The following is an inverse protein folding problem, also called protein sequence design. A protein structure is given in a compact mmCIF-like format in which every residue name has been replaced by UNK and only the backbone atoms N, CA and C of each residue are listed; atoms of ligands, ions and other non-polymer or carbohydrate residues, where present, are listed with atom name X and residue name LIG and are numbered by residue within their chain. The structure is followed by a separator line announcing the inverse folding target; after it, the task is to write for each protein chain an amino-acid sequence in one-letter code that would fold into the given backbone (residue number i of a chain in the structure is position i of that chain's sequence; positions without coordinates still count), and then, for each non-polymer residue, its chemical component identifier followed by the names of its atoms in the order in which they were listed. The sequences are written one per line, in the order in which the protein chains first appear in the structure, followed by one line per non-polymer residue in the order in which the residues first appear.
data_IF_239875326543
#
_entry.id   IF_239875326543
#
_cell.length_a   1.000
_cell.length_b   1.000
_cell.length_c   1.000
_cell.angle_alpha   90.00
_cell.angle_beta   90.00
_cell.angle_gamma   90.00
#
_symmetry.space_group_name_H-M   'P 1'
#
loop_
_entity.id
_entity.type
_entity.pdbx_description
1 polymer ?
#
# COMPACT_ATOMS: atom_id res chain seq x y z
N UNK A 1 -4.62 60.02 -32.79
CA UNK A 1 -5.16 58.92 -31.94
C UNK A 1 -4.86 57.91 -31.28
N UNK A 2 -4.30 57.23 -30.32
CA UNK A 2 -4.09 56.24 -30.26
C UNK A 2 -4.91 55.14 -29.24
N UNK A 3 -5.11 54.00 -30.16
CA UNK A 3 -5.39 52.61 -28.89
C UNK A 3 -6.73 52.47 -28.27
N UNK A 4 -7.52 52.11 -28.42
CA UNK A 4 -8.45 51.35 -27.97
C UNK A 4 -8.18 49.60 -27.32
N UNK A 5 -7.65 49.70 -25.86
CA UNK A 5 -7.07 48.44 -25.77
C UNK A 5 -8.66 47.84 -25.48
N UNK A 6 -8.65 46.42 -26.58
CA UNK A 6 -9.34 45.39 -26.40
C UNK A 6 -9.88 44.59 -25.26
N UNK A 7 -10.55 45.14 -24.56
CA UNK A 7 -10.77 44.21 -23.09
C UNK A 7 -11.08 43.00 -23.49
N UNK A 8 -10.67 41.70 -23.74
CA UNK A 8 -11.02 40.35 -23.70
C UNK A 8 -12.09 40.59 -22.71
N UNK A 9 -13.61 39.69 -23.80
CA UNK A 9 -14.74 39.28 -22.70
C UNK A 9 -14.26 38.49 -21.43
N UNK A 10 -15.42 38.48 -20.66
CA UNK A 10 -14.99 37.43 -19.57
C UNK A 10 -14.65 36.19 -20.07
N UNK A 11 -15.61 35.41 -21.20
CA UNK A 11 -15.49 34.31 -21.79
C UNK A 11 -14.08 34.27 -22.42
N UNK A 12 -13.54 35.17 -23.22
CA UNK A 12 -11.79 35.07 -23.80
C UNK A 12 -10.77 34.87 -22.25
N UNK A 13 -11.50 35.47 -21.46
CA UNK A 13 -10.23 35.71 -20.07
C UNK A 13 -10.20 34.07 -19.61
N UNK A 14 -11.18 33.20 -19.66
CA UNK A 14 -11.79 32.14 -19.21
C UNK A 14 -10.92 30.80 -19.67
N UNK A 15 -11.39 30.82 -21.06
CA UNK A 15 -10.85 30.27 -22.16
C UNK A 15 -9.08 30.44 -22.11
N UNK A 16 -8.43 31.43 -22.25
CA UNK A 16 -6.95 31.88 -22.29
C UNK A 16 -6.72 30.55 -21.13
N UNK A 17 -7.31 31.00 -19.89
CA UNK A 17 -6.78 30.50 -18.27
C UNK A 17 -6.89 28.77 -18.85
N UNK A 18 -8.47 28.34 -19.00
CA UNK A 18 -8.48 27.11 -18.70
C UNK A 18 -7.84 26.13 -19.99
N UNK A 19 -7.60 26.41 -21.23
CA UNK A 19 -7.26 26.03 -22.56
C UNK A 19 -5.82 25.06 -21.88
N UNK A 20 -4.84 25.55 -21.19
CA UNK A 20 -3.89 24.52 -20.94
C UNK A 20 -3.88 23.36 -20.25
N UNK A 21 -5.37 23.14 -19.55
CA UNK A 21 -5.87 22.25 -19.20
C UNK A 21 -6.81 21.15 -20.06
N UNK A 22 -6.96 21.66 -20.92
CA UNK A 22 -7.41 20.83 -21.94
C UNK A 22 -6.18 19.70 -22.43
N UNK A 23 -6.32 18.26 -22.48
CA UNK A 23 -5.68 17.30 -23.16
C UNK A 23 -6.10 16.95 -24.66
N UNK A 24 -5.64 17.40 -25.23
CA UNK A 24 -5.88 16.83 -26.71
C UNK A 24 -6.18 15.24 -26.30
N UNK A 25 -6.51 14.20 -27.42
CA UNK A 25 -5.90 12.98 -27.55
C UNK A 25 -5.01 12.57 -28.15
N UNK A 26 -4.20 13.51 -28.54
CA UNK A 26 -2.65 13.10 -29.26
C UNK A 26 -1.87 13.08 -27.59
N UNK A 27 -2.14 14.24 -26.67
CA UNK A 27 -1.45 14.14 -25.64
C UNK A 27 -1.61 13.06 -24.56
N UNK A 28 -3.12 12.53 -24.20
CA UNK A 28 -3.85 11.53 -23.94
C UNK A 28 -2.36 9.91 -24.19
N UNK A 29 -2.73 10.00 -25.48
CA UNK A 29 -1.93 9.01 -26.56
C UNK A 29 -0.51 9.07 -25.80
N UNK A 30 0.03 10.43 -25.63
CA UNK A 30 1.52 10.44 -25.51
C UNK A 30 1.70 10.13 -23.96
N UNK A 31 1.17 10.34 -23.58
CA UNK A 31 0.68 9.95 -21.64
C UNK A 31 0.80 8.85 -21.95
N UNK A 32 0.02 7.78 -22.28
CA UNK A 32 0.22 6.25 -21.91
C UNK A 32 1.31 5.85 -22.58
N UNK A 33 1.93 6.20 -23.71
CA UNK A 33 3.00 5.93 -24.17
C UNK A 33 4.41 5.93 -23.51
N UNK A 34 4.53 7.25 -22.60
CA UNK A 34 5.51 7.36 -22.06
C UNK A 34 5.66 6.27 -20.39
N UNK A 35 4.21 6.52 -20.15
CA UNK A 35 3.84 6.00 -18.95
C UNK A 35 4.21 4.46 -19.21
N UNK A 36 3.22 3.74 -19.83
CA UNK A 36 4.09 1.81 -20.62
C UNK A 36 5.54 1.93 -20.47
N UNK A 37 6.23 2.85 -21.33
CA UNK A 37 7.43 2.67 -21.13
C UNK A 37 8.41 2.91 -19.98
N UNK A 38 7.70 3.83 -18.82
CA UNK A 38 8.51 3.61 -17.66
C UNK A 38 8.26 2.73 -17.01
N UNK A 39 6.65 2.03 -17.34
CA UNK A 39 6.30 0.70 -16.09
C UNK A 39 7.54 -0.50 -17.06
N UNK A 40 7.59 -0.61 -18.08
CA UNK A 40 8.23 -1.28 -18.50
C UNK A 40 9.92 -1.04 -18.52
N UNK A 41 10.24 0.10 -18.51
CA UNK A 41 11.90 0.44 -17.75
C UNK A 41 11.84 -0.43 -16.27
N UNK A 42 10.61 0.28 -15.45
CA UNK A 42 10.67 -0.52 -13.99
C UNK A 42 10.53 -1.86 -13.62
N UNK A 43 10.36 -2.75 -14.44
CA UNK A 43 10.02 -4.04 -14.76
C UNK A 43 11.22 -4.69 -14.73
N UNK A 44 12.09 -4.12 -15.70
CA UNK A 44 13.40 -4.73 -16.43
C UNK A 44 14.48 -4.46 -15.09
N UNK A 45 15.25 -5.62 -15.09
CA UNK A 45 16.45 -5.78 -13.86
C UNK A 45 17.45 -4.51 -14.25
N UNK A 46 17.97 -3.93 -15.74
CA UNK A 46 18.97 -3.22 -16.07
C UNK A 46 18.41 -1.78 -16.09
N UNK A 47 17.16 -1.49 -15.68
CA UNK A 47 16.51 -0.06 -15.85
C UNK A 47 15.80 0.41 -14.85
N UNK A 48 15.75 -0.33 -14.06
CA UNK A 48 15.10 0.00 -12.62
C UNK A 48 15.77 0.68 -11.79
N UNK A 49 16.72 0.55 -11.71
CA UNK A 49 17.31 1.70 -10.75
C UNK A 49 17.56 3.02 -11.37
N UNK A 50 17.47 4.02 -12.40
CA UNK A 50 17.11 4.44 -13.27
C UNK A 50 15.70 5.19 -13.91
N UNK A 51 14.57 3.71 -13.68
CA UNK A 51 13.36 4.51 -13.81
C UNK A 51 12.31 5.19 -13.43
N UNK A 52 12.06 6.09 -13.47
CA UNK A 52 10.70 6.86 -12.77
C UNK A 52 9.64 6.28 -12.29
N UNK A 53 9.40 4.89 -12.67
CA UNK A 53 8.20 4.20 -12.20
C UNK A 53 8.84 3.00 -11.59
N UNK A 54 8.99 2.46 -10.70
CA UNK A 54 9.84 1.17 -9.28
C UNK A 54 9.09 -0.29 -9.86
N UNK A 55 8.03 0.10 -10.10
CA UNK A 55 7.05 -1.59 -10.09
C UNK A 55 7.98 -2.42 -9.52
N UNK A 56 7.85 -2.22 -8.14
CA UNK A 56 7.92 -3.19 -6.68
C UNK A 56 7.39 -4.41 -7.08
N UNK A 57 7.73 -5.14 -6.48
CA UNK A 57 7.34 -7.07 -6.75
C UNK A 57 6.17 -6.98 -5.16
N UNK A 58 5.32 -7.35 -4.88
CA UNK A 58 4.22 -6.78 -4.04
C UNK A 58 4.54 -8.85 -2.77
N UNK A 59 4.97 -9.39 -3.29
CA UNK A 59 4.51 -11.51 -3.38
C UNK A 59 3.29 -11.37 -3.30
N UNK A 60 2.34 -10.93 -3.46
CA UNK A 60 1.02 -11.36 -3.55
C UNK A 60 1.44 -11.99 -5.51
N UNK A 61 0.71 -13.57 -5.56
CA UNK A 61 0.99 -13.51 -6.77
C UNK A 61 -0.20 -14.75 -7.22
N UNK A 62 -1.24 -14.20 -6.44
CA UNK A 62 -2.85 -14.77 -7.02
C UNK A 62 -3.62 -14.04 -6.56
N UNK A 63 -4.61 -13.93 -6.94
CA UNK A 63 -6.07 -12.89 -6.61
C UNK A 63 -6.68 -13.95 -5.64
N UNK A 64 -7.75 -13.65 -5.08
CA UNK A 64 -8.75 -14.75 -3.94
C UNK A 64 -9.15 -15.62 -4.93
N UNK A 65 -9.60 -17.06 -4.40
CA UNK A 65 -10.29 -17.54 -5.38
C UNK A 65 -11.46 -18.37 -4.35
N UNK A 66 -11.87 -17.57 -3.32
CA UNK A 66 -13.43 -17.93 -2.34
C UNK A 66 -12.85 -19.37 -1.55
N UNK A 67 -11.43 -19.75 -1.68
CA UNK A 67 -11.43 -20.59 -0.77
C UNK A 67 -10.51 -20.32 0.98
N UNK A 68 -10.47 -18.80 0.72
CA UNK A 68 -10.26 -18.03 1.90
C UNK A 68 -10.63 -18.45 3.18
N UNK A 69 -10.53 -18.87 4.25
CA UNK A 69 -10.74 -19.19 5.32
C UNK A 69 -10.29 -19.48 6.88
N UNK A 70 -10.52 -18.00 7.94
CA UNK A 70 -9.94 -18.12 9.29
C UNK A 70 -10.21 -16.68 9.34
N UNK A 71 -9.69 -16.50 10.74
CA UNK A 71 -9.80 -15.09 11.86
C UNK A 71 -8.07 -14.26 11.42
N UNK A 72 -8.17 -13.01 10.99
CA UNK A 72 -7.53 -12.45 10.67
C UNK A 72 -7.34 -11.02 11.08
N UNK A 73 -6.11 -10.41 12.07
CA UNK A 73 -5.96 -8.86 12.22
C UNK A 73 -5.62 -8.41 10.74
N UNK A 74 -5.63 -7.19 10.44
CA UNK A 74 -5.28 -6.48 9.35
C UNK A 74 -5.01 -4.63 10.17
N UNK A 75 -4.12 -4.59 9.80
CA UNK A 75 -3.23 -3.40 10.33
C UNK A 75 -3.23 -2.22 9.23
N UNK A 76 -4.13 -1.00 9.16
CA UNK A 76 -4.00 -0.22 7.91
C UNK A 76 -3.66 1.27 8.42
N UNK A 77 -2.38 1.71 8.24
CA UNK A 77 -1.46 2.52 8.75
C UNK A 77 -1.76 3.96 7.61
N UNK A 78 -3.02 4.99 8.23
CA UNK A 78 -2.99 6.03 6.95
C UNK A 78 -2.05 7.14 7.75
N UNK A 79 -2.26 8.35 7.11
CA UNK A 79 -1.58 9.56 7.63
C UNK A 79 -1.70 10.05 9.13
N UNK A 80 -2.96 9.76 9.16
CA UNK A 80 -3.20 10.77 10.59
C UNK A 80 -3.63 10.11 11.90
N UNK A 81 -4.66 8.57 10.85
CA UNK A 81 -5.08 7.83 11.84
C UNK A 81 -4.70 6.34 11.37
N UNK A 82 -4.84 5.40 12.00
CA UNK A 82 -4.88 3.79 11.44
C UNK A 82 -6.10 3.17 11.94
N UNK A 83 -5.97 2.12 11.37
CA UNK A 83 -7.27 0.93 11.73
C UNK A 83 -6.37 -0.21 11.90
N UNK A 84 -7.26 -1.16 12.82
CA UNK A 84 -7.31 -2.29 13.34
C UNK A 84 -8.53 -3.25 13.32
N UNK A 85 -8.45 -3.66 12.74
CA UNK A 85 -9.44 -4.88 11.87
C UNK A 85 -9.30 -6.22 12.31
N UNK A 86 -10.78 -6.93 12.95
CA UNK A 86 -10.60 -8.64 12.94
C UNK A 86 -11.23 -8.62 11.47
N UNK A 87 -10.94 -9.52 10.76
CA UNK A 87 -11.30 -10.24 9.54
C UNK A 87 -11.37 -11.46 9.48
N UNK A 88 -12.71 -12.17 9.74
CA UNK A 88 -13.34 -13.42 9.57
C UNK A 88 -13.86 -13.31 7.87
N UNK A 89 -12.77 -14.68 7.49
CA UNK A 89 -13.12 -15.32 5.78
C UNK A 89 -13.72 -16.37 6.13
N UNK A 90 -15.02 -17.02 5.30
CA UNK A 90 -15.29 -17.91 5.22
C UNK A 90 -16.10 -18.26 3.77
N UNK A 91 -15.23 -18.28 3.30
CA UNK A 91 -15.19 -18.64 1.84
C UNK A 91 -15.01 -16.93 1.13
N UNK A 92 -16.67 -16.63 0.63
CA UNK A 92 -16.71 -15.53 0.00
C UNK A 92 -17.73 -14.37 0.98
N UNK A 93 -18.24 -15.04 2.29
CA UNK A 93 -18.36 -14.65 3.25
C UNK A 93 -17.44 -14.03 3.75
N UNK A 94 -17.56 -12.22 4.09
CA UNK A 94 -16.57 -11.71 5.08
C UNK A 94 -17.34 -10.99 5.84
N UNK A 95 -16.95 -11.14 7.05
CA UNK A 95 -17.07 -10.38 8.37
C UNK A 95 -15.87 -9.28 8.80
N UNK A 96 -16.43 -8.13 9.10
CA UNK A 96 -15.05 -6.95 9.69
C UNK A 96 -15.92 -6.43 10.62
N UNK A 97 -14.65 -6.08 11.62
CA UNK A 97 -14.95 -5.21 12.97
C UNK A 97 -13.84 -4.37 12.72
N UNK A 98 -13.86 -3.15 13.04
CA UNK A 98 -12.71 -2.15 13.28
C UNK A 98 -12.89 -1.44 14.24
N UNK A 99 -11.80 -0.59 14.58
CA UNK A 99 -11.42 0.33 15.41
C UNK A 99 -10.04 1.30 14.88
N UNK A 100 -10.82 2.67 14.68
CA UNK A 100 -9.78 3.55 14.22
C UNK A 100 -9.02 4.20 15.61
N UNK A 101 -7.64 4.35 15.67
CA UNK A 101 -6.89 5.23 16.50
C UNK A 101 -6.30 6.29 16.12
N UNK A 102 -6.14 7.46 16.78
CA UNK A 102 -5.16 8.80 16.39
C UNK A 102 -3.75 8.17 16.38
N UNK A 103 -3.30 9.27 15.66
CA UNK A 103 -1.58 8.84 15.89
C UNK A 103 -0.96 10.30 16.26
N UNK A 104 -1.10 10.44 17.31
CA UNK A 104 -0.79 11.89 17.53
C UNK A 104 0.69 12.39 16.93
N UNK A 105 0.49 13.77 16.74
CA UNK A 105 1.58 14.45 15.38
C UNK A 105 2.96 14.68 16.14
N UNK A 106 2.83 14.43 18.00
CA UNK A 106 4.70 14.27 18.47
C UNK A 106 4.59 12.68 18.28
N UNK A 107 4.33 11.86 17.86
CA UNK A 107 4.36 10.39 17.20
C UNK A 107 4.85 10.24 15.98
N UNK A 108 4.36 10.87 14.91
CA UNK A 108 4.62 10.78 13.95
C UNK A 108 5.88 11.83 13.53
N UNK A 109 6.33 12.42 14.34
CA UNK A 109 7.86 13.39 14.13
C UNK A 109 8.68 12.73 14.98
N UNK A 110 8.61 11.56 16.33
CA UNK A 110 9.23 11.09 17.03
C UNK A 110 9.84 10.01 16.81
N UNK A 111 10.45 9.00 17.85
CA UNK A 111 11.21 8.12 16.95
C UNK A 111 10.65 6.85 16.65
N UNK A 112 10.79 5.75 16.04
CA UNK A 112 10.48 4.99 15.42
C UNK A 112 10.08 3.44 16.50
N UNK A 113 10.79 3.67 17.58
CA UNK A 113 9.59 3.04 18.79
C UNK A 113 8.67 3.55 19.47
N UNK A 114 8.56 4.97 19.83
CA UNK A 114 7.31 5.39 20.09
C UNK A 114 6.32 5.25 19.19
N UNK A 115 6.39 5.10 17.59
CA UNK A 115 5.67 4.77 16.88
C UNK A 115 4.68 3.32 16.67
N UNK A 116 5.89 3.03 16.49
CA UNK A 116 5.79 1.01 16.70
C UNK A 116 5.06 0.08 18.14
N UNK A 117 5.52 1.16 19.24
CA UNK A 117 5.24 1.30 20.59
C UNK A 117 3.69 1.46 21.11
N UNK A 118 3.09 2.75 20.12
CA UNK A 118 2.06 3.25 20.35
C UNK A 118 0.80 2.29 19.39
N UNK A 119 1.53 1.75 18.07
CA UNK A 119 0.58 0.54 17.15
C UNK A 119 0.29 -0.64 18.02
N UNK A 120 1.68 -1.13 18.91
CA UNK A 120 1.01 -2.56 19.58
C UNK A 120 0.52 -2.46 20.43
N UNK A 121 0.23 -1.61 21.67
CA UNK A 121 -0.60 -0.52 22.69
C UNK A 121 -2.16 -0.57 22.30
N UNK A 122 -2.48 0.13 20.87
CA UNK A 122 -3.44 -0.28 20.66
C UNK A 122 -3.81 -1.44 19.91
N UNK A 123 -2.93 -2.41 18.80
CA UNK A 123 -3.48 -3.69 18.96
C UNK A 123 -3.86 -4.49 20.17
N UNK A 124 -3.05 -4.57 21.01
CA UNK A 124 -3.16 -4.89 22.44
C UNK A 124 -4.70 -4.46 23.29
N UNK A 125 -4.82 -3.35 23.06
CA UNK A 125 -6.61 -3.15 23.53
C UNK A 125 -7.46 -3.57 22.57
N UNK A 126 -7.11 -3.45 20.73
CA UNK A 126 -8.09 -4.33 20.45
C UNK A 126 -8.56 -5.75 20.71
N UNK A 127 -7.57 -6.34 21.02
CA UNK A 127 -7.18 -7.90 21.07
C UNK A 127 -7.92 -8.18 21.98
N UNK A 128 -7.60 -7.24 23.42
CA UNK A 128 -8.37 -7.47 24.50
C UNK A 128 -10.07 -7.18 24.49
N UNK A 129 -10.42 -6.02 24.01
CA UNK A 129 -11.61 -5.71 23.84
C UNK A 129 -12.82 -6.90 23.05
N UNK A 130 -12.23 -7.76 21.96
CA UNK A 130 -12.60 -8.55 21.10
C UNK A 130 -12.27 -10.50 21.90
N UNK A 131 -11.85 -9.94 23.35
CA UNK A 131 -11.66 -11.02 24.01
C UNK A 131 -10.35 -12.53 23.21
N UNK A 132 -10.04 -11.87 22.71
CA UNK A 132 -8.69 -12.53 21.64
C UNK A 132 -7.38 -13.04 22.19
N UNK A 133 -7.14 -12.68 23.88
CA UNK A 133 -5.91 -12.93 23.97
C UNK A 133 -5.32 -13.75 23.95
N UNK A 134 -5.78 -15.16 24.23
CA UNK A 134 -5.36 -16.67 23.64
C UNK A 134 -5.14 -17.05 22.49
N UNK A 135 -5.71 -16.43 21.04
CA UNK A 135 -5.92 -16.61 20.05
C UNK A 135 -3.99 -16.49 19.57
N UNK A 136 -3.94 -17.35 18.29
CA UNK A 136 -2.98 -16.69 17.99
C UNK A 136 -3.74 -16.27 16.60
N UNK A 137 -2.77 -14.88 16.02
CA UNK A 137 -3.63 -14.10 15.38
C UNK A 137 -2.82 -13.72 14.05
N UNK A 138 -2.70 -14.10 13.00
CA UNK A 138 -2.26 -13.52 11.78
C UNK A 138 -2.68 -12.27 11.22
N UNK A 139 -1.57 -11.55 10.99
CA UNK A 139 -1.84 -10.16 10.66
C UNK A 139 -0.89 -9.59 9.76
N UNK A 140 -1.97 -8.79 8.71
CA UNK A 140 -1.76 -8.24 7.58
C UNK A 140 -1.09 -6.59 7.92
N UNK A 141 -0.11 -6.46 7.20
CA UNK A 141 0.24 -4.61 7.54
C UNK A 141 -0.07 -4.20 6.60
N UNK A 142 -1.04 -3.34 6.38
CA UNK A 142 -1.21 -2.47 5.43
C UNK A 142 -0.26 -1.16 5.57
N UNK A 143 0.70 -1.01 4.74
CA UNK A 143 1.82 -0.02 5.40
C UNK A 143 2.05 0.80 4.17
N UNK A 144 1.19 1.73 4.01
CA UNK A 144 1.26 2.60 2.60
C UNK A 144 2.43 3.86 2.80
N UNK A 145 3.54 3.33 2.84
CA UNK A 145 4.56 4.14 2.13
C UNK A 145 5.47 3.71 1.58
N UNK A 146 6.28 4.01 0.89
CA UNK A 146 7.22 3.52 -0.30
C UNK A 146 8.51 2.38 0.41
N UNK A 147 7.95 1.52 -0.01
CA UNK A 147 8.70 -0.02 0.99
C UNK A 147 9.72 -0.75 -0.47
N UNK A 148 10.92 -0.98 -0.08
CA UNK A 148 11.29 -2.05 -0.71
C UNK A 148 11.09 -3.51 0.17
N UNK A 149 10.12 -4.00 -0.48
CA UNK A 149 9.59 -5.45 -0.55
C UNK A 149 10.80 -6.81 -0.58
N UNK A 150 11.30 -7.36 0.65
CA UNK A 150 12.15 -8.60 0.05
C UNK A 150 11.72 -9.78 0.69
N UNK A 151 10.67 -9.67 1.15
CA UNK A 151 9.48 -10.53 1.12
C UNK A 151 8.15 -10.61 1.63
N UNK A 152 6.94 -11.69 1.45
CA UNK A 152 5.89 -11.20 2.33
C UNK A 152 5.33 -10.37 3.02
N UNK A 153 6.69 -10.68 4.52
CA UNK A 153 6.21 -10.47 5.16
C UNK A 153 7.85 -10.08 6.35
N UNK A 154 8.35 -8.79 4.66
CA UNK A 154 9.64 -8.67 5.06
C UNK A 154 9.74 -7.34 3.74
N UNK A 155 9.71 -5.91 5.11
CA UNK A 155 9.54 -4.59 4.01
C UNK A 155 10.49 -3.61 4.47
N UNK A 156 11.62 -3.29 4.20
CA UNK A 156 12.73 -1.92 4.22
C UNK A 156 11.70 -0.46 3.79
N UNK A 157 11.62 0.33 4.97
CA UNK A 157 11.26 1.65 4.53
C UNK A 157 12.05 2.42 3.79
N UNK A 158 11.75 3.03 2.62
CA UNK A 158 12.64 3.59 1.74
C UNK A 158 12.90 5.29 2.41
N UNK A 159 11.71 5.91 2.09
CA UNK A 159 11.33 7.18 3.28
C UNK A 159 10.34 7.81 3.48
N UNK A 160 9.93 7.97 4.48
CA UNK A 160 8.89 8.89 4.95
C UNK A 160 8.31 9.75 3.78
N UNK A 161 6.54 9.73 4.16
CA UNK A 161 5.70 10.96 3.21
C UNK A 161 5.01 11.15 4.38
N UNK A 162 3.61 11.69 3.69
CA UNK A 162 2.42 11.49 4.46
C UNK A 162 2.78 12.66 6.12
N UNK A 163 3.74 13.62 5.79
CA UNK A 163 4.05 14.07 7.26
C UNK A 163 4.50 13.89 8.10
N UNK A 164 4.75 12.25 8.41
CA UNK A 164 6.02 11.48 9.37
C UNK A 164 7.35 11.55 8.95
N UNK A 165 7.98 11.28 10.05
CA UNK A 165 9.44 11.81 10.06
C UNK A 165 9.94 10.85 10.89
N UNK A 166 9.97 9.86 11.80
CA UNK A 166 9.85 8.94 12.39
C UNK A 166 11.45 8.69 12.32
N UNK A 167 12.05 9.07 13.29
CA UNK A 167 13.61 8.40 13.62
C UNK A 167 14.01 6.91 13.86
N UNK A 168 15.12 6.26 13.07
CA UNK A 168 15.56 5.42 12.71
C UNK A 168 14.58 3.97 12.46
N UNK A 169 13.57 4.29 11.31
CA UNK A 169 12.96 3.32 10.82
C UNK A 169 13.41 3.41 9.16
N UNK A 170 13.76 4.50 8.39
CA UNK A 170 14.29 4.35 7.27
C UNK A 170 15.48 3.29 6.88
N UNK A 171 15.08 2.61 5.96
CA UNK A 171 16.39 1.60 5.61
C UNK A 171 16.13 0.26 6.73
N UNK A 172 15.07 0.03 8.17
CA UNK A 172 15.04 -0.98 8.81
C UNK A 172 13.55 -1.47 8.49
N UNK A 173 13.34 -2.81 8.73
CA UNK A 173 12.41 -3.46 8.72
C UNK A 173 11.23 -3.27 9.35
N UNK A 174 10.12 -3.42 8.97
CA UNK A 174 8.96 -2.43 9.43
C UNK A 174 8.15 -3.57 9.82
N UNK A 175 8.35 -4.94 9.42
CA UNK A 175 7.86 -6.20 9.97
C UNK A 175 8.49 -6.10 11.62
N UNK A 176 10.03 -6.61 11.72
CA UNK A 176 10.86 -6.16 12.47
C UNK A 176 10.02 -5.63 13.97
N UNK A 177 10.24 -4.25 12.91
CA UNK A 177 10.47 -3.45 13.90
C UNK A 177 8.77 -3.30 15.02
N UNK A 178 7.83 -4.11 14.14
CA UNK A 178 6.27 -4.33 14.74
C UNK A 178 6.54 -5.12 15.77
N UNK A 179 6.99 -6.11 15.45
CA UNK A 179 7.07 -7.62 15.93
C UNK A 179 7.45 -6.98 17.49
N UNK A 180 9.00 -6.35 17.60
CA UNK A 180 9.67 -6.44 19.02
C UNK A 180 8.81 -5.15 19.23
N UNK A 181 7.62 -4.47 19.17
CA UNK A 181 6.95 -3.51 19.76
C UNK A 181 6.25 -4.53 20.30
N UNK A 182 5.27 -5.29 19.28
CA UNK A 182 4.24 -6.27 19.84
C UNK A 182 4.92 -7.11 21.52
N UNK A 183 5.62 -7.51 21.27
CA UNK A 183 6.57 -8.44 21.93
C UNK A 183 6.44 -7.24 23.42
N UNK A 184 7.24 -6.23 23.17
CA UNK A 184 7.32 -5.49 24.50
C UNK A 184 6.19 -4.54 25.31
N UNK A 185 5.22 -4.55 24.32
CA UNK A 185 3.89 -3.93 24.71
C UNK A 185 2.80 -4.48 24.98
N UNK A 186 2.09 -5.94 24.46
CA UNK A 186 1.83 -6.72 24.43
C UNK A 186 1.73 -7.99 25.10
N UNK A 187 1.13 -8.71 25.77
CA UNK A 187 0.60 -10.08 26.03
C UNK A 187 -0.22 -10.75 24.68
N UNK A 188 0.24 -10.72 23.35
CA UNK A 188 -0.75 -11.08 22.38
C UNK A 188 0.24 -11.75 21.55
N UNK A 189 -0.66 -12.74 21.02
CA UNK A 189 -0.21 -14.07 20.04
C UNK A 189 -0.25 -13.60 18.61
N UNK A 190 0.54 -12.61 18.36
CA UNK A 190 0.54 -11.57 17.08
C UNK A 190 1.35 -11.84 15.82
N UNK A 191 1.13 -12.24 14.92
CA UNK A 191 2.43 -13.03 13.96
C UNK A 191 2.17 -12.26 12.74
N UNK A 192 2.66 -11.27 12.32
CA UNK A 192 3.32 -10.64 11.08
C UNK A 192 3.40 -11.50 9.81
N UNK A 193 2.37 -11.92 9.10
CA UNK A 193 2.44 -12.96 8.30
C UNK A 193 2.38 -12.34 6.47
N UNK A 194 2.00 -10.99 6.35
CA UNK A 194 2.38 -10.22 5.46
C UNK A 194 2.36 -8.87 5.66
N UNK A 195 2.76 -8.09 4.53
CA UNK A 195 3.22 -6.34 4.72
C UNK A 195 2.66 -6.40 2.85
N UNK A 196 1.70 -4.96 3.08
CA UNK A 196 0.93 -5.03 1.85
C UNK A 196 1.05 -3.46 1.34
N UNK A 197 1.01 -3.20 0.41
CA UNK A 197 0.58 -1.62 0.05
C UNK A 197 -0.96 -1.60 -0.02
N UNK A 198 -1.32 -0.42 -0.03
CA UNK A 198 -2.92 0.25 -0.02
C UNK A 198 -3.33 -0.28 -1.43
N UNK A 199 -2.82 0.09 -2.54
CA UNK A 199 -3.52 -0.41 -3.68
C UNK A 199 -3.37 -1.73 -4.11
N UNK A 200 -2.77 -2.58 -3.63
CA UNK A 200 -2.85 -4.08 -3.22
C UNK A 200 -3.45 -4.66 -2.61
N UNK A 201 -3.66 -3.74 -1.15
CA UNK A 201 -5.02 -4.28 -0.57
C UNK A 201 -6.61 -4.04 -0.96
N UNK A 202 -6.56 -3.11 -1.36
CA UNK A 202 -7.89 -2.27 -2.10
C UNK A 202 -8.00 -3.44 -3.74
N UNK A 203 -6.81 -3.95 -4.78
CA UNK A 203 -6.89 -4.84 -5.26
C UNK A 203 -7.84 -6.40 -5.19
N UNK A 204 -7.31 -6.36 -3.62
CA UNK A 204 -7.32 -7.99 -2.88
C UNK A 204 -8.91 -8.16 -2.59
N UNK A 205 -8.89 -6.60 -1.95
CA UNK A 205 -10.97 -6.66 -1.26
C UNK A 205 -11.56 -6.15 -2.56
N UNK A 206 -11.38 -6.17 -4.02
CA UNK A 206 -12.08 -5.71 -4.70
C UNK A 206 -11.96 -7.18 -5.45
N UNK A 207 -11.38 -7.82 -5.86
CA UNK A 207 -11.02 -9.00 -6.49
C UNK A 207 -11.94 -10.18 -5.54
N UNK A 208 -11.70 -10.09 -4.45
CA UNK A 208 -12.74 -11.63 -3.49
C UNK A 208 -14.16 -11.06 -3.79
N UNK A 209 -14.43 -9.98 -4.43
CA UNK A 209 -16.16 -9.87 -4.80
C UNK A 209 -16.55 -9.78 -5.82
N UNK A 210 -15.30 -9.58 -6.78
CA UNK A 210 -15.19 -9.27 -8.83
C UNK A 210 -13.53 -10.18 -8.90
N UNK A 211 -14.02 -11.23 -9.14
CA UNK A 211 -13.04 -11.90 -9.51
C UNK A 211 -12.27 -11.47 -10.65
N UNK A 212 -12.74 -10.71 -11.84
CA UNK A 212 -13.09 -9.95 -12.53
C UNK A 212 -11.67 -8.62 -12.54
N UNK A 213 -11.89 -8.15 -11.10
CA UNK A 213 -10.88 -6.93 -10.77
C UNK A 213 -9.16 -7.57 -11.02
N UNK A 214 -8.45 -6.63 -11.68
CA UNK A 214 -7.08 -6.95 -12.00
C UNK A 214 -6.06 -5.68 -11.43
N UNK A 215 -6.66 -4.27 -11.17
CA UNK A 215 -6.23 -3.43 -11.11
C UNK A 215 -6.70 -2.41 -9.40
N UNK A 216 -5.57 -2.74 -8.76
CA UNK A 216 -6.11 -1.40 -7.41
C UNK A 216 -5.84 -0.13 -7.85
N UNK A 217 -6.40 0.95 -7.86
CA UNK A 217 -6.32 1.99 -7.98
C UNK A 217 -6.51 3.40 -6.57
N UNK A 218 -5.36 3.97 -6.30
CA UNK A 218 -5.44 4.92 -4.99
C UNK A 218 -5.69 6.23 -5.90
N UNK A 219 -7.06 7.09 -5.52
CA UNK A 219 -6.86 7.98 -5.99
C UNK A 219 -6.89 9.34 -4.86
N UNK A 220 -6.32 9.99 -3.81
CA UNK A 220 -6.14 10.54 -2.58
C UNK A 220 -5.17 11.38 -2.38
N UNK A 221 -4.91 11.83 -1.74
CA UNK A 221 -3.26 12.70 -0.95
C UNK A 221 -2.24 12.06 -1.67
N UNK A 222 -1.89 10.92 -2.25
CA UNK A 222 -1.26 10.58 -3.07
C UNK A 222 -2.31 9.42 -3.85
N UNK A 223 -1.46 9.40 -5.22
CA UNK A 223 -1.66 8.61 -6.58
C UNK A 223 -1.17 7.50 -6.50
N UNK A 224 -1.09 5.99 -6.59
CA UNK A 224 -0.91 4.72 -6.53
C UNK A 224 -1.57 4.01 -7.13
N UNK A 225 -0.82 2.87 -7.47
CA UNK A 225 -1.50 1.92 -8.47
C UNK A 225 -0.87 0.45 -8.93
N UNK A 226 -1.46 -0.63 -8.46
CA UNK A 226 -1.29 -2.08 -8.67
C UNK A 226 -2.19 -2.94 -9.82
N UNK A 227 -1.06 -3.97 -10.05
CA UNK A 227 -1.93 -4.45 -11.05
C UNK A 227 -1.27 -6.22 -10.49
N UNK A 228 -2.09 -7.14 -11.32
CA UNK A 228 -1.43 -8.49 -11.52
C UNK A 228 -0.29 -8.25 -13.07
N UNK A 229 0.81 -8.87 -12.58
CA UNK A 229 2.27 -9.34 -13.75
C UNK A 229 2.42 -10.76 -13.67
N UNK A 230 2.93 -10.75 -15.35
CA UNK A 230 3.47 -12.23 -15.21
C UNK A 230 5.25 -12.40 -14.48
N UNK A 231 5.35 -13.19 -14.11
CA UNK A 231 6.84 -13.18 -13.28
C UNK A 231 7.48 -13.31 -14.13
N UNK A 232 7.44 -13.71 -15.34
CA UNK A 232 8.15 -13.77 -16.49
C UNK A 232 9.16 -12.55 -17.04
N UNK A 233 7.88 -11.31 -16.63
CA UNK A 233 8.30 -9.83 -17.17
C UNK A 233 9.22 -9.09 -15.80
N UNK A 234 8.73 -9.18 -14.97
CA UNK A 234 9.66 -9.07 -13.80
C UNK A 234 10.76 -9.68 -13.08
N UNK A 235 11.77 -8.62 -14.32
CA UNK A 235 13.30 -8.84 -14.41
C UNK A 235 13.59 -8.92 -12.81
N UNK A 236 13.42 -7.56 -11.96
CA UNK A 236 13.91 -7.90 -10.48
C UNK A 236 13.50 -8.94 -9.97
N UNK A 237 12.45 -9.70 -9.62
CA UNK A 237 12.48 -10.95 -9.24
C UNK A 237 13.93 -11.82 -9.03
N UNK A 238 13.65 -12.40 -7.90
CA UNK A 238 15.11 -13.25 -7.67
C UNK A 238 14.45 -14.97 -6.90
N UNK A 239 13.50 -14.97 -6.50
CA UNK A 239 12.91 -16.26 -6.05
C UNK A 239 11.74 -17.35 -6.94
N UNK A 240 12.83 -17.60 -7.27
CA UNK A 240 13.01 -19.30 -8.22
C UNK A 240 13.55 -20.28 -7.36
N UNK A 241 13.40 -19.99 -6.00
CA UNK A 241 13.97 -21.51 -4.99
C UNK A 241 12.75 -22.19 -4.48
N UNK A 242 12.63 -23.41 -5.11
CA UNK A 242 11.55 -24.59 -5.04
C UNK A 242 10.93 -24.58 -3.47
N UNK A 243 12.01 -24.02 -2.40
CA UNK A 243 11.55 -23.61 -0.96
C UNK A 243 11.16 -23.26 -1.02
N UNK A 244 10.21 -21.74 -1.51
CA UNK A 244 9.71 -20.49 -1.10
C UNK A 244 7.88 -21.57 -0.94
N UNK A 245 7.40 -21.51 0.30
CA UNK A 245 5.71 -21.49 0.84
C UNK A 245 5.06 -21.03 0.23
N UNK A 246 5.53 -19.75 -1.17
CA UNK A 246 4.15 -19.08 -1.64
C UNK A 246 3.70 -19.97 -2.45
N UNK A 247 2.18 -19.11 -2.83
CA UNK A 247 1.38 -19.44 -3.75
C UNK A 247 2.23 -19.37 -5.57
N UNK A 248 2.24 -20.77 -6.06
CA UNK A 248 2.71 -20.67 -7.68
C UNK A 248 1.65 -19.54 -7.90
N UNK A 249 2.33 -18.45 -8.93
CA UNK A 249 1.81 -18.29 -10.29
C UNK A 249 0.16 -18.41 -10.39
N UNK A 250 -0.95 -18.14 -10.31
CA UNK A 250 -2.19 -18.94 -10.82
C UNK A 250 -2.52 -18.05 -12.30
N UNK A 251 -2.42 -18.87 -13.51
CA UNK A 251 -2.76 -18.40 -14.73
C UNK A 251 -4.28 -18.02 -14.46
#
# INVERSE_FOLDING_TARGET
MPATTDQLTRYEKIEAFVKGFKLSSSAYKRVMTLLNQEMNNGLKRQSHNVADIKMFPTFVRSLPDGSEKGEFLALDLGGTNFRVLLVRLQGHDIDIQSKTYLIPQRIMLGTGTQLFDHIADCIGKFVLEHDLLNHSLPLGFTFSFPCQQEGLAKARLSKWTKGFRCEGVVGEDICELLHEALKRRTNCKVEIVAVVNDAVGTLMSAAHVDHHCQIGLILGTGCNACYMEYLDNVGTWRHDDEKDHHPRQVN
#
